data_IF_075355843913
#
_entry.id   IF_075355843913
#
_cell.length_a   1.000
_cell.length_b   1.000
_cell.length_c   1.000
_cell.angle_alpha   90.00
_cell.angle_beta   90.00
_cell.angle_gamma   90.00
#
_symmetry.space_group_name_H-M   'P 1'
#
loop_
_entity.id
_entity.type
_entity.pdbx_description
1 polymer ?
#
# COMPACT_ATOMS: atom_id res chain seq x y z
N UNK A 1 -12.67 -6.61 -5.61
CA UNK A 1 -12.18 -6.71 -7.08
C UNK A 1 -10.53 -6.69 -7.61
N UNK A 2 -9.82 -6.72 -6.36
CA UNK A 2 -8.31 -6.13 -6.49
C UNK A 2 -7.64 -5.57 -7.41
N UNK A 3 -6.21 -4.97 -7.91
CA UNK A 3 -5.79 -3.99 -8.59
C UNK A 3 -6.19 -3.67 -9.99
N UNK A 4 -6.65 -2.83 -10.25
CA UNK A 4 -7.11 -2.87 -11.67
C UNK A 4 -6.93 -1.48 -12.32
N UNK A 5 -6.32 -1.40 -13.45
CA UNK A 5 -5.84 -0.10 -14.24
C UNK A 5 -7.21 0.30 -15.10
N UNK A 6 -6.96 1.49 -15.59
CA UNK A 6 -8.65 1.94 -16.01
C UNK A 6 -8.20 3.76 -16.57
N UNK A 7 -9.10 4.28 -17.08
CA UNK A 7 -9.12 5.56 -17.48
C UNK A 7 -10.30 6.12 -16.47
N UNK A 8 -10.27 7.32 -15.94
CA UNK A 8 -10.63 8.57 -15.48
C UNK A 8 -11.00 9.31 -16.44
N UNK A 9 -12.29 9.80 -16.89
CA UNK A 9 -12.35 10.79 -17.88
C UNK A 9 -12.20 12.22 -17.19
N UNK A 10 -11.80 13.43 -17.48
CA UNK A 10 -11.64 14.00 -16.75
C UNK A 10 -10.55 14.26 -15.40
N UNK A 11 -10.21 13.12 -15.33
CA UNK A 11 -8.87 13.14 -13.77
C UNK A 11 -7.93 13.60 -13.98
N UNK A 12 -7.67 14.55 -14.86
CA UNK A 12 -6.42 16.22 -14.87
C UNK A 12 -7.15 17.07 -14.35
N UNK A 13 -8.39 17.36 -13.91
CA UNK A 13 -8.94 18.38 -13.97
C UNK A 13 -8.85 19.16 -12.71
N UNK A 14 -8.41 20.36 -12.34
CA UNK A 14 -8.35 20.60 -10.93
C UNK A 14 -9.10 20.41 -9.61
N UNK A 15 -10.38 19.85 -9.87
CA UNK A 15 -11.33 19.43 -8.94
C UNK A 15 -11.27 18.14 -8.75
N UNK A 16 -10.92 17.37 -9.72
CA UNK A 16 -10.84 15.72 -9.68
C UNK A 16 -9.58 15.48 -9.17
N UNK A 17 -8.01 16.27 -9.37
CA UNK A 17 -6.83 15.77 -9.28
C UNK A 17 -6.56 15.72 -7.60
N UNK A 18 -7.85 16.17 -6.64
CA UNK A 18 -7.65 16.34 -5.29
C UNK A 18 -8.23 14.84 -4.50
N UNK A 19 -8.81 13.88 -5.46
CA UNK A 19 -9.27 12.71 -5.54
C UNK A 19 -8.28 11.29 -5.79
N UNK A 20 -7.49 11.94 -6.34
CA UNK A 20 -6.51 10.54 -6.75
C UNK A 20 -4.92 11.13 -5.86
N UNK A 21 -4.96 11.65 -4.83
CA UNK A 21 -3.91 11.71 -3.60
C UNK A 21 -3.54 10.24 -3.29
N UNK A 22 -2.38 9.54 -3.53
CA UNK A 22 -2.08 8.60 -2.65
C UNK A 22 -2.19 8.18 -1.16
N UNK A 23 -3.34 7.39 -1.60
CA UNK A 23 -4.11 6.98 0.26
C UNK A 23 -5.36 6.91 0.37
N UNK A 24 -6.02 8.26 -0.77
CA UNK A 24 -7.42 8.56 -0.47
C UNK A 24 -8.07 7.36 -0.58
N UNK A 25 -9.50 7.02 0.17
CA UNK A 25 -10.09 6.08 -0.03
C UNK A 25 -11.46 7.13 -1.15
N UNK A 26 -11.46 6.01 -2.13
CA UNK A 26 -12.25 6.33 -3.18
C UNK A 26 -13.53 5.07 -3.49
N UNK A 27 -14.77 5.67 -4.27
CA UNK A 27 -15.68 4.86 -4.61
C UNK A 27 -15.26 4.51 -5.90
N UNK A 28 -14.98 3.24 -6.45
CA UNK A 28 -14.98 3.53 -8.51
C UNK A 28 -16.42 2.87 -8.74
N UNK A 29 -17.01 3.22 -9.76
CA UNK A 29 -17.94 2.37 -10.90
C UNK A 29 -17.12 2.02 -12.09
N UNK A 30 -16.50 1.03 -11.90
CA UNK A 30 -15.85 0.79 -13.15
C UNK A 30 -17.08 0.39 -14.65
N UNK A 31 -16.46 0.53 -15.92
CA UNK A 31 -17.33 0.24 -16.59
C UNK A 31 -16.42 -0.25 -17.78
N UNK A 32 -16.69 -1.15 -18.92
CA UNK A 32 -16.01 -1.19 -19.42
C UNK A 32 -17.22 -2.03 -20.85
N UNK A 33 -16.95 -2.09 -22.01
CA UNK A 33 -17.83 -2.67 -23.37
C UNK A 33 -17.07 -4.46 -23.42
N UNK A 34 -16.27 -4.69 -22.88
CA UNK A 34 -16.12 -5.79 -22.36
C UNK A 34 -14.63 -5.81 -21.74
N UNK A 35 -14.97 -6.95 -20.95
CA UNK A 35 -14.02 -7.91 -19.95
C UNK A 35 -12.14 -7.56 -20.02
N UNK A 36 -12.08 -8.19 -21.58
CA UNK A 36 -10.73 -7.58 -21.88
C UNK A 36 -10.14 -6.36 -22.59
N UNK A 37 -11.43 -5.44 -22.33
CA UNK A 37 -10.87 -3.90 -22.60
C UNK A 37 -9.93 -3.19 -21.26
N UNK A 38 -9.70 -2.09 -21.50
CA UNK A 38 -9.21 -0.92 -20.34
C UNK A 38 -10.48 -0.58 -20.07
N UNK A 39 -11.15 -0.81 -19.15
CA UNK A 39 -12.50 0.14 -18.50
C UNK A 39 -11.86 1.51 -18.60
N UNK A 40 -12.84 2.27 -18.27
CA UNK A 40 -13.36 3.70 -17.53
C UNK A 40 -14.00 3.55 -15.97
N UNK A 41 -13.65 4.27 -15.07
CA UNK A 41 -14.41 4.70 -13.70
C UNK A 41 -14.88 6.08 -13.79
N UNK A 42 -16.04 5.81 -13.08
CA UNK A 42 -16.72 7.05 -12.80
C UNK A 42 -15.60 7.07 -11.24
N UNK A 43 -15.46 8.20 -10.31
CA UNK A 43 -14.80 8.30 -9.13
C UNK A 43 -15.18 9.22 -8.43
N UNK A 44 -15.66 8.87 -7.34
CA UNK A 44 -16.04 9.86 -6.03
C UNK A 44 -15.63 9.31 -5.14
N UNK A 45 -14.90 10.52 -4.26
CA UNK A 45 -14.57 10.73 -3.11
C UNK A 45 -14.70 10.41 -1.54
N UNK A 46 -14.08 9.25 -1.06
CA UNK A 46 -15.05 8.70 0.42
C UNK A 46 -14.31 9.22 1.41
N UNK A 47 -12.98 9.24 1.18
CA UNK A 47 -12.34 9.88 2.66
C UNK A 47 -11.03 9.95 2.45
N UNK A 48 -10.74 11.57 2.10
CA UNK A 48 -9.05 11.45 2.15
C UNK A 48 -8.73 11.75 3.55
N UNK A 49 -7.63 10.63 3.17
CA UNK A 49 -6.45 9.80 4.12
C UNK A 49 -5.57 10.77 4.04
N UNK A 50 -4.76 10.85 3.20
CA UNK A 50 -3.54 11.47 2.28
C UNK A 50 -3.69 13.24 2.76
N UNK A 51 -4.94 14.30 3.01
CA UNK A 51 -4.42 15.45 3.20
C UNK A 51 -3.78 15.47 4.60
N UNK A 52 -4.49 14.17 5.58
CA UNK A 52 -4.85 14.35 7.21
C UNK A 52 -3.26 14.44 7.62
N UNK A 53 -2.10 14.25 6.40
CA UNK A 53 -0.81 14.00 6.74
C UNK A 53 -0.12 14.59 5.93
N UNK A 54 -0.54 16.08 5.56
CA UNK A 54 0.32 16.31 4.33
C UNK A 54 1.26 17.34 5.11
N UNK A 55 1.44 17.88 6.18
CA UNK A 55 2.21 18.19 7.00
C UNK A 55 3.45 17.47 7.66
N UNK A 56 2.68 16.27 7.49
CA UNK A 56 3.49 14.77 8.78
C UNK A 56 4.40 13.83 7.48
N UNK A 57 5.55 14.39 7.71
CA UNK A 57 6.38 13.87 6.53
C UNK A 57 6.51 12.10 6.46
N UNK A 58 7.07 11.98 7.77
CA UNK A 58 6.91 9.93 8.15
C UNK A 58 5.51 9.67 7.74
N UNK A 59 4.18 9.66 8.42
CA UNK A 59 3.26 9.74 8.02
C UNK A 59 2.86 9.46 6.46
N UNK A 60 3.02 10.59 6.11
CA UNK A 60 2.83 10.45 4.26
C UNK A 60 3.24 9.20 3.69
N UNK A 61 5.27 9.35 3.85
CA UNK A 61 5.79 8.57 3.25
C UNK A 61 5.79 7.19 3.69
N UNK A 62 4.93 6.62 4.56
CA UNK A 62 4.43 5.72 5.23
C UNK A 62 3.41 4.86 4.34
N UNK A 63 2.61 5.92 4.00
CA UNK A 63 1.15 5.27 3.44
C UNK A 63 1.55 5.29 1.67
N UNK A 64 3.00 6.55 0.93
CA UNK A 64 3.38 5.92 -0.37
C UNK A 64 4.33 4.81 -0.19
N UNK A 65 4.91 4.33 0.60
CA UNK A 65 5.78 3.51 0.99
C UNK A 65 4.64 2.03 0.83
N UNK A 66 3.57 1.81 1.58
CA UNK A 66 3.00 0.38 1.56
C UNK A 66 1.66 0.48 0.31
N UNK A 67 1.70 1.70 -0.18
CA UNK A 67 0.76 1.54 -1.75
C UNK A 67 2.08 1.17 -2.71
N UNK A 68 3.14 1.53 -2.47
CA UNK A 68 4.27 1.54 -3.95
C UNK A 68 4.58 0.00 -3.37
N UNK A 69 4.36 -0.71 -2.35
CA UNK A 69 4.87 -2.04 -1.82
C UNK A 69 3.50 -2.91 -2.80
N UNK A 70 2.04 -2.73 -2.66
CA UNK A 70 0.75 -3.22 -3.30
C UNK A 70 1.05 -2.74 -4.53
N UNK A 71 1.28 -1.78 -4.78
CA UNK A 71 1.34 -1.84 -6.39
C UNK A 71 2.58 -2.67 -7.10
N UNK A 72 3.50 -2.70 -6.83
CA UNK A 72 4.86 -3.93 -7.30
C UNK A 72 4.17 -5.61 -6.83
N UNK A 73 3.71 -5.88 -5.71
CA UNK A 73 2.97 -7.05 -5.45
C UNK A 73 2.12 -8.09 -5.82
N UNK A 74 1.30 -6.92 -5.80
CA UNK A 74 -0.36 -7.19 -6.34
C UNK A 74 -0.88 -7.66 -7.37
N UNK A 75 -0.95 -9.06 -8.25
CA UNK A 75 -1.21 -9.35 -9.29
C UNK A 75 -2.70 -8.17 -9.48
N UNK A 76 -3.19 -7.71 -10.89
CA UNK A 76 -4.10 -7.04 -11.31
C UNK A 76 -5.02 -8.51 -11.39
N UNK A 77 -6.36 -7.50 -11.23
CA UNK A 77 -7.95 -8.58 -11.38
C UNK A 77 -7.70 -9.58 -10.10
N UNK A 78 -6.97 -10.06 -9.20
CA UNK A 78 -7.51 -10.77 -8.14
C UNK A 78 -8.10 -10.06 -6.80
N UNK A 79 -8.84 -10.83 -6.66
CA UNK A 79 -9.56 -10.71 -5.38
C UNK A 79 -8.39 -10.92 -4.19
N UNK A 80 -8.21 -10.28 -2.86
CA UNK A 80 -7.32 -10.34 -1.98
C UNK A 80 -8.22 -9.36 -0.48
N UNK A 81 -9.54 -9.55 -0.38
CA UNK A 81 -9.77 -9.07 0.74
C UNK A 81 -9.22 -9.06 1.76
N UNK A 82 -8.50 -9.44 2.54
CA UNK A 82 -7.76 -9.87 3.52
C UNK A 82 -6.47 -8.91 3.49
N UNK A 83 -5.91 -8.67 2.24
CA UNK A 83 -4.83 -7.32 2.15
C UNK A 83 -5.67 -6.60 2.04
N UNK A 84 -7.28 -6.14 1.52
CA UNK A 84 -7.64 -5.04 1.14
C UNK A 84 -8.06 -4.50 2.88
N UNK A 85 -8.04 -5.34 3.72
CA UNK A 85 -9.01 -5.11 4.95
C UNK A 85 -8.19 -4.94 5.79
N UNK A 86 -6.62 -5.82 6.02
CA UNK A 86 -5.65 -5.56 6.77
C UNK A 86 -4.66 -4.16 6.29
N UNK A 87 -4.68 -3.62 5.04
CA UNK A 87 -4.31 -1.92 4.35
C UNK A 87 -4.88 -1.17 5.06
N UNK A 88 -6.48 -1.38 5.01
CA UNK A 88 -7.27 -0.23 5.41
C UNK A 88 -7.78 -0.05 6.98
N UNK A 89 -7.25 -1.26 7.87
CA UNK A 89 -7.21 -1.06 9.01
C UNK A 89 -5.80 -0.24 9.50
N UNK A 90 -4.22 -1.07 8.72
CA UNK A 90 -3.18 0.28 9.06
C UNK A 90 -3.38 1.19 8.83
N UNK A 91 -3.97 1.62 7.75
CA UNK A 91 -4.04 3.43 7.27
C UNK A 91 -4.80 3.92 8.78
N UNK A 92 -6.04 3.33 8.96
CA UNK A 92 -7.11 3.75 10.32
C UNK A 92 -6.33 4.44 11.30
N UNK A 93 -5.11 3.56 11.66
CA UNK A 93 -4.51 3.65 12.84
C UNK A 93 -2.93 4.57 12.86
N UNK A 94 -2.85 4.93 11.25
CA UNK A 94 -1.64 6.00 11.49
C UNK A 94 -1.53 7.25 12.75
N UNK A 95 -2.85 7.54 12.91
CA UNK A 95 -2.94 8.41 14.09
C UNK A 95 -2.59 8.31 15.32
N UNK A 96 -1.92 6.53 15.19
CA UNK A 96 -1.91 6.24 16.88
C UNK A 96 -0.46 6.54 17.10
N UNK A 97 0.27 6.98 18.27
CA UNK A 97 1.61 6.66 18.17
C UNK A 97 2.55 5.30 18.15
N UNK A 98 2.14 4.27 17.84
CA UNK A 98 2.69 3.14 17.47
C UNK A 98 2.23 2.97 16.09
N UNK A 99 2.02 4.02 15.15
CA UNK A 99 1.71 3.56 13.83
C UNK A 99 2.87 3.22 13.38
N UNK A 100 4.00 2.99 13.63
CA UNK A 100 5.03 2.43 12.56
C UNK A 100 5.27 0.89 13.06
N UNK A 101 4.91 0.63 14.01
CA UNK A 101 4.76 -1.00 14.34
C UNK A 101 3.85 -1.52 14.10
N UNK A 102 2.39 -0.88 13.76
CA UNK A 102 1.62 -1.47 13.40
C UNK A 102 2.03 -1.86 11.95
N UNK A 103 2.46 -0.68 11.16
CA UNK A 103 3.01 -0.59 9.80
C UNK A 103 3.83 -1.93 9.37
N UNK A 104 4.97 -1.83 10.17
CA UNK A 104 5.72 -3.19 10.23
C UNK A 104 4.69 -4.47 10.23
N UNK A 105 3.62 -4.52 11.15
CA UNK A 105 3.15 -6.13 11.41
C UNK A 105 2.20 -6.18 10.39
N UNK A 106 1.43 -4.78 9.70
CA UNK A 106 0.75 -5.02 8.27
C UNK A 106 2.06 -5.82 6.81
N UNK A 107 3.17 -5.16 7.03
CA UNK A 107 4.42 -5.76 6.12
C UNK A 107 4.36 -6.74 6.07
N UNK A 108 4.42 -7.61 7.40
CA UNK A 108 4.37 -8.98 7.35
C UNK A 108 3.14 -9.75 7.11
N UNK A 109 1.96 -9.57 7.94
CA UNK A 109 0.71 -9.66 6.70
C UNK A 109 0.94 -10.08 6.25
N UNK A 110 0.98 -8.82 4.94
CA UNK A 110 1.51 -8.81 3.78
C UNK A 110 1.94 -9.74 2.64
N UNK A 111 3.19 -10.57 3.55
CA UNK A 111 4.08 -11.37 2.86
C UNK A 111 3.22 -12.44 3.15
N UNK A 112 2.51 -12.80 4.91
CA UNK A 112 2.39 -14.00 4.74
C UNK A 112 0.77 -14.99 3.97
N UNK A 113 -0.29 -13.62 3.39
CA UNK A 113 -1.26 -13.42 2.73
C UNK A 113 -1.03 -13.74 1.34
N UNK A 114 0.33 -13.13 0.90
CA UNK A 114 1.19 -13.60 -0.48
C UNK A 114 1.76 -15.15 -0.45
N UNK A 115 1.36 -15.94 0.69
CA UNK A 115 2.01 -17.28 0.66
C UNK A 115 3.33 -17.65 1.15
N UNK A 116 4.11 -17.00 1.34
CA UNK A 116 5.31 -16.75 2.40
C UNK A 116 5.67 -16.79 3.87
N UNK A 117 6.03 -17.89 4.08
CA UNK A 117 6.03 -18.52 5.57
C UNK A 117 5.32 -18.56 6.61
N UNK A 118 4.36 -19.62 6.90
CA UNK A 118 3.64 -19.61 7.71
C UNK A 118 4.45 -19.76 9.10
N UNK A 119 5.26 -19.81 9.12
CA UNK A 119 5.97 -19.81 10.65
C UNK A 119 7.09 -18.35 10.64
N UNK A 120 6.50 -17.32 10.08
CA UNK A 120 7.40 -16.23 10.81
C UNK A 120 7.12 -15.86 11.86
N UNK A 121 7.44 -16.41 12.83
CA UNK A 121 7.19 -15.51 14.44
C UNK A 121 7.34 -14.40 14.42
N UNK A 122 5.85 -13.16 14.73
CA UNK A 122 6.35 -12.02 14.97
C UNK A 122 7.28 -12.23 16.44
N UNK A 123 8.87 -12.27 15.98
CA UNK A 123 9.36 -11.63 16.72
C UNK A 123 9.14 -10.46 17.50
N UNK A 124 9.11 -10.22 18.43
CA UNK A 124 8.42 -8.71 18.81
C UNK A 124 9.76 -8.11 19.23
N UNK A 125 10.23 -7.78 17.74
CA UNK A 125 11.35 -6.53 17.62
C UNK A 125 11.10 -5.53 18.75
N UNK A 126 11.50 -5.15 19.91
CA UNK A 126 11.41 -4.06 20.64
C UNK A 126 12.17 -2.60 19.34
N UNK A 127 13.12 -2.82 19.03
CA UNK A 127 13.99 -2.26 17.85
C UNK A 127 12.50 -1.75 16.18
N UNK A 128 12.06 -0.93 15.80
CA UNK A 128 11.78 -0.39 15.29
C UNK A 128 12.76 -0.78 13.67
N UNK A 129 14.15 -0.05 13.78
CA UNK A 129 14.96 -0.33 12.74
C UNK A 129 15.46 -1.86 12.41
N UNK A 130 15.39 -2.94 13.43
CA UNK A 130 15.49 -4.13 13.19
C UNK A 130 14.49 -4.89 12.45
N UNK A 131 13.15 -4.09 12.96
CA UNK A 131 11.84 -4.89 12.32
C UNK A 131 12.21 -4.44 11.01
N UNK A 132 12.31 -3.51 10.18
CA UNK A 132 12.36 -2.55 9.17
C UNK A 132 13.32 -3.28 8.57
N UNK A 133 14.37 -3.54 8.97
CA UNK A 133 15.43 -4.39 8.07
C UNK A 133 14.82 -5.53 7.79
N UNK A 134 14.34 -6.09 8.69
CA UNK A 134 13.83 -7.70 8.51
C UNK A 134 12.79 -8.08 7.38
N UNK A 135 11.59 -7.44 7.24
CA UNK A 135 10.69 -6.98 6.68
C UNK A 135 11.43 -7.33 5.03
N UNK A 136 12.19 -5.64 4.72
CA UNK A 136 12.92 -5.56 4.00
C UNK A 136 13.69 -6.97 3.36
N UNK A 137 14.41 -7.41 3.78
CA UNK A 137 15.15 -8.66 3.65
C UNK A 137 14.12 -10.04 2.80
N UNK A 138 13.07 -10.16 3.79
CA UNK A 138 11.54 -11.04 3.32
C UNK A 138 11.20 -10.53 2.03
N UNK A 139 11.25 -8.89 1.66
CA UNK A 139 10.56 -8.98 0.79
C UNK A 139 12.11 -8.93 -0.55
N UNK A 140 12.63 -8.63 -0.16
CA UNK A 140 14.02 -8.68 -1.46
C UNK A 140 14.26 -10.23 -1.63
N UNK A 141 14.11 -11.35 -1.05
CA UNK A 141 14.59 -12.82 -1.05
C UNK A 141 13.37 -13.34 -1.84
N UNK A 142 12.03 -13.09 -1.42
CA UNK A 142 11.24 -13.36 -1.83
C UNK A 142 10.09 -13.24 -3.36
N UNK A 143 10.50 -11.77 -3.48
CA UNK A 143 9.79 -10.94 -4.55
C UNK A 143 10.35 -10.01 -5.21
N UNK A 144 11.45 -9.61 -4.80
CA UNK A 144 12.16 -8.14 -5.69
C UNK A 144 13.22 -8.79 -6.26
N UNK A 145 14.39 -9.67 -5.64
CA UNK A 145 14.89 -10.42 -6.62
C UNK A 145 14.61 -11.65 -7.36
N UNK A 146 13.80 -12.87 -7.12
CA UNK A 146 13.28 -13.64 -8.05
C UNK A 146 12.78 -12.61 -9.04
N UNK A 147 12.19 -11.78 -9.35
CA UNK A 147 10.81 -11.56 -10.44
C UNK A 147 11.73 -9.88 -10.85
N UNK A 148 13.02 -9.89 -10.49
CA UNK A 148 13.51 -8.75 -11.01
C UNK A 148 13.13 -7.04 -11.08
N UNK A 149 12.35 -7.01 -9.86
CA UNK A 149 11.65 -5.76 -9.36
C UNK A 149 12.61 -5.08 -9.30
N UNK A 150 12.35 -3.61 -8.98
CA UNK A 150 12.71 -2.61 -8.25
C UNK A 150 12.16 -2.50 -7.11
N UNK A 151 13.13 -2.27 -5.88
CA UNK A 151 12.49 -1.75 -4.75
C UNK A 151 11.80 -0.78 -4.22
N UNK A 152 10.81 -0.37 -3.96
CA UNK A 152 10.19 0.85 -3.68
C UNK A 152 11.19 1.94 -3.03
N UNK A 153 10.94 3.07 -3.59
CA UNK A 153 11.54 4.36 -3.29
C UNK A 153 11.29 4.59 -1.91
N UNK A 154 10.00 4.32 -1.99
CA UNK A 154 9.06 5.46 -0.73
C UNK A 154 9.37 4.36 0.39
N UNK A 155 9.83 2.94 0.25
CA UNK A 155 9.86 2.31 1.47
C UNK A 155 11.82 2.41 1.90
N UNK A 156 12.01 2.64 1.24
CA UNK A 156 13.72 2.94 1.23
C UNK A 156 13.96 4.15 2.43
N UNK A 157 13.18 5.31 1.66
CA UNK A 157 13.06 6.85 2.92
C UNK A 157 12.09 6.20 3.75
N UNK A 158 11.30 5.47 4.28
CA UNK A 158 10.70 5.50 5.36
C UNK A 158 11.80 4.84 6.45
N UNK A 159 12.21 3.76 5.84
CA UNK A 159 13.60 3.02 6.42
C UNK A 159 14.62 4.00 7.34
N UNK A 160 15.06 5.00 6.22
CA UNK A 160 15.82 6.07 7.12
C UNK A 160 15.53 7.33 7.68
N UNK A 161 14.25 7.42 8.10
CA UNK A 161 13.68 7.78 9.38
C UNK A 161 13.67 7.35 10.50
N UNK A 162 14.20 5.54 10.84
CA UNK A 162 14.10 5.19 11.89
C UNK A 162 15.63 4.58 11.78
N UNK A 163 16.80 4.56 11.31
CA UNK A 163 17.72 4.68 10.87
C UNK A 163 18.95 5.28 12.07
#
# INVERSE_FOLDING_TARGET
HGKYAGIVYGGSSRKQKRFFQIGNKIFLNWRSKNENKTGYFKVELIEPVSPIYFDDKKRTTCILSATSILRILLPERQINEKIYASFENMLSNLKSKDWIRLYVEWELSLIKELGFEDNLKINKFNDIKKALSFNRNLFMENFIIPNRLRFPLYRNLLEKYFS
#
